data_IF_233102150428
#
_entry.id   IF_233102150428
#
_cell.length_a   1.000
_cell.length_b   1.000
_cell.length_c   1.000
_cell.angle_alpha   90.00
_cell.angle_beta   90.00
_cell.angle_gamma   90.00
#
_symmetry.space_group_name_H-M   'P 1'
#
loop_
_entity.id
_entity.type
_entity.pdbx_description
1 polymer ?
#
# COMPACT_ATOMS: atom_id res chain seq x y z
N UNK A 1 -12.13 11.44 1.23
CA UNK A 1 -12.14 10.59 -0.13
C UNK A 1 -13.33 9.69 -0.13
N UNK A 2 -14.27 9.50 -1.06
CA UNK A 2 -15.67 8.27 -1.30
C UNK A 2 -14.88 7.26 -1.02
N UNK A 3 -14.64 5.70 -0.60
CA UNK A 3 -14.57 4.42 -0.67
C UNK A 3 -14.07 4.06 -1.95
N UNK A 4 -15.05 3.99 -2.63
CA UNK A 4 -15.37 3.41 -4.25
C UNK A 4 -14.93 3.89 -4.98
N UNK A 5 -14.38 5.43 -4.74
CA UNK A 5 -13.43 6.02 -5.45
C UNK A 5 -12.33 6.10 -5.53
N UNK A 6 -11.71 5.64 -3.86
CA UNK A 6 -10.12 5.22 -3.84
C UNK A 6 -10.16 3.98 -3.93
N UNK A 7 -10.55 2.79 -3.93
CA UNK A 7 -10.48 1.45 -4.35
C UNK A 7 -10.33 1.95 -5.69
N UNK A 8 -11.20 2.23 -6.85
CA UNK A 8 -11.05 2.12 -8.50
C UNK A 8 -9.93 2.92 -8.74
N UNK A 9 -9.63 4.25 -7.68
CA UNK A 9 -8.22 4.72 -8.04
C UNK A 9 -7.14 3.90 -8.15
N UNK A 10 -6.78 3.49 -6.89
CA UNK A 10 -5.92 2.48 -6.56
C UNK A 10 -5.77 1.04 -7.63
N UNK A 11 -7.25 0.63 -7.93
CA UNK A 11 -6.83 -0.28 -9.00
C UNK A 11 -6.41 -0.21 -10.54
N UNK A 12 -6.68 1.18 -10.90
CA UNK A 12 -6.41 1.50 -12.35
C UNK A 12 -4.51 2.07 -11.69
N UNK A 13 -4.17 2.33 -10.50
CA UNK A 13 -2.50 2.61 -10.94
C UNK A 13 -1.81 1.23 -10.36
N UNK A 14 -2.41 0.52 -10.07
CA UNK A 14 -1.61 -1.25 -9.88
C UNK A 14 -1.87 -1.73 -11.51
N UNK A 15 -2.35 -1.73 -12.33
CA UNK A 15 -2.91 -1.76 -13.56
C UNK A 15 -2.05 -1.16 -14.26
N UNK A 16 -1.46 -0.03 -14.20
CA UNK A 16 -1.11 0.82 -15.31
C UNK A 16 0.66 0.90 -14.42
N UNK A 17 1.00 0.44 -13.29
CA UNK A 17 2.21 0.15 -12.58
C UNK A 17 3.17 1.82 -12.14
N UNK A 18 1.71 2.44 -11.48
CA UNK A 18 2.05 3.52 -11.45
C UNK A 18 2.46 4.28 -9.82
N UNK A 19 3.18 4.65 -9.38
CA UNK A 19 3.23 5.13 -7.86
C UNK A 19 2.11 6.04 -7.24
N UNK A 20 1.95 6.28 -6.10
CA UNK A 20 0.77 6.65 -5.38
C UNK A 20 1.57 7.99 -4.92
N UNK A 21 0.94 9.08 -4.39
CA UNK A 21 1.82 9.74 -3.38
C UNK A 21 0.07 9.69 -2.90
N UNK A 22 -0.02 9.92 -0.94
CA UNK A 22 -1.08 9.38 -0.10
C UNK A 22 -0.84 10.68 0.68
N UNK A 23 -2.13 11.48 0.77
CA UNK A 23 -2.14 11.86 2.43
C UNK A 23 -2.91 10.70 3.04
N UNK A 24 -2.17 10.23 4.43
CA UNK A 24 -2.76 9.37 5.12
C UNK A 24 -3.44 9.99 6.68
N UNK A 25 -4.27 9.21 7.53
CA UNK A 25 -4.78 9.79 8.13
C UNK A 25 -4.49 8.97 9.39
N UNK A 26 -3.95 9.41 10.18
CA UNK A 26 -2.79 8.43 11.48
C UNK A 26 -3.90 8.58 13.01
N UNK A 27 -3.44 7.61 14.15
CA UNK A 27 -4.43 7.52 14.97
C UNK A 27 -4.33 8.88 15.65
N UNK A 28 -3.66 9.36 15.85
CA UNK A 28 -3.58 11.09 16.76
C UNK A 28 -4.62 11.79 15.58
N UNK A 29 -5.22 11.40 14.45
CA UNK A 29 -5.72 12.42 13.36
C UNK A 29 -5.00 13.39 12.95
N UNK A 30 -3.78 13.49 13.22
CA UNK A 30 -2.48 14.12 12.00
C UNK A 30 -2.17 13.36 10.77
N UNK A 31 -1.93 14.02 9.47
CA UNK A 31 -2.23 14.18 7.98
C UNK A 31 -0.50 13.52 7.67
N UNK A 32 -0.20 11.83 7.37
CA UNK A 32 1.24 11.83 6.88
C UNK A 32 1.02 11.43 4.99
N UNK A 33 2.15 12.59 5.03
CA UNK A 33 2.43 12.13 3.30
C UNK A 33 3.50 11.08 2.65
N UNK A 34 2.73 10.20 2.11
CA UNK A 34 3.38 8.68 1.36
C UNK A 34 3.53 8.86 0.31
N UNK A 35 4.78 8.41 -0.30
CA UNK A 35 4.75 7.85 -2.12
C UNK A 35 4.86 6.23 -2.00
N UNK A 36 4.74 5.56 -2.73
CA UNK A 36 4.03 3.92 -2.71
C UNK A 36 3.33 3.64 -3.66
N UNK A 37 4.56 2.13 -3.94
CA UNK A 37 3.97 1.52 -5.14
C UNK A 37 2.96 0.63 -5.03
N UNK A 38 1.42 0.89 -5.58
CA UNK A 38 0.64 0.01 -5.14
C UNK A 38 0.76 -1.18 -6.01
N UNK A 39 0.91 -2.50 -4.70
CA UNK A 39 0.38 -3.84 -5.13
C UNK A 39 -0.50 -4.59 -4.95
N UNK A 40 -1.38 -4.55 -4.57
CA UNK A 40 -2.47 -5.24 -4.21
C UNK A 40 -3.38 -4.46 -3.23
N UNK A 41 -5.24 -5.20 -3.30
CA UNK A 41 -6.17 -4.66 -2.04
C UNK A 41 -6.00 -6.22 -1.66
N UNK A 42 -6.52 -6.01 -0.10
CA UNK A 42 -6.59 -6.78 0.42
C UNK A 42 -8.03 -6.72 1.56
N UNK A 43 -8.78 -7.49 1.73
CA UNK A 43 -9.94 -7.68 2.68
C UNK A 43 -9.18 -8.33 4.32
N UNK A 44 -8.95 -7.82 5.00
CA UNK A 44 -8.64 -7.94 6.46
C UNK A 44 -9.04 -7.51 8.14
N UNK A 45 -10.12 -8.72 8.98
CA UNK A 45 -10.80 -8.32 9.92
C UNK A 45 -11.73 -7.35 9.20
N UNK A 46 -12.68 -7.36 8.29
CA UNK A 46 -13.73 -6.40 7.47
C UNK A 46 -13.22 -5.15 7.24
N UNK A 47 -11.52 -4.92 7.04
CA UNK A 47 -11.62 -3.64 6.59
C UNK A 47 -10.43 -4.23 5.25
N UNK A 48 -11.07 -3.09 4.47
CA UNK A 48 -9.86 -2.94 2.63
C UNK A 48 -8.46 -1.97 3.10
N UNK A 49 -7.36 -2.85 2.80
CA UNK A 49 -6.15 -2.44 2.69
C UNK A 49 -5.60 -1.78 1.56
N UNK A 50 -4.71 -0.96 1.21
CA UNK A 50 -3.99 -1.30 -0.07
C UNK A 50 -2.79 -1.71 0.58
N UNK A 51 -2.33 -2.54 -0.42
CA UNK A 51 -1.32 -3.32 -0.03
C UNK A 51 0.42 -2.76 -0.49
N UNK A 52 1.29 -1.81 -0.53
CA UNK A 52 2.15 -1.18 -1.39
C UNK A 52 3.81 -1.48 -0.42
N UNK A 53 4.61 -1.02 -1.75
CA UNK A 53 5.84 -0.96 -1.48
C UNK A 53 6.14 0.80 -1.00
N UNK A 54 7.06 1.21 -0.40
CA UNK A 54 7.68 2.37 0.03
C UNK A 54 8.82 2.45 -0.99
N UNK A 55 9.57 3.09 -0.89
CA UNK A 55 11.09 3.71 -1.41
C UNK A 55 12.11 3.01 -0.89
N UNK A 56 12.04 2.06 0.32
CA UNK A 56 13.18 1.45 1.00
C UNK A 56 12.17 -0.03 0.25
N UNK A 57 11.66 -0.47 -0.15
CA UNK A 57 10.82 -1.93 -0.13
C UNK A 57 10.14 -2.33 0.88
N UNK A 58 9.97 -1.25 1.70
CA UNK A 58 9.03 -1.64 3.27
C UNK A 58 7.49 -2.22 2.70
N UNK A 59 6.97 -3.03 3.40
CA UNK A 59 5.95 -3.57 3.08
C UNK A 59 4.64 -2.88 3.70
N UNK A 60 4.12 -2.40 3.22
CA UNK A 60 2.85 -1.05 4.29
C UNK A 60 1.43 -1.93 3.85
N UNK A 61 0.65 -1.82 4.30
CA UNK A 61 -0.56 -1.94 4.72
C UNK A 61 -1.48 -0.49 5.04
N UNK A 62 -2.28 -0.02 4.18
CA UNK A 62 -3.03 1.22 4.58
C UNK A 62 -4.60 1.10 4.95
N UNK A 63 -5.13 1.08 5.55
CA UNK A 63 -6.41 1.06 5.95
C UNK A 63 -7.44 1.72 4.87
N UNK A 64 -7.95 1.68 3.16
CA UNK A 64 -8.27 2.70 2.60
C UNK A 64 -9.02 3.69 3.49
N UNK A 65 -10.09 3.38 4.54
CA UNK A 65 -10.71 4.25 4.87
C UNK A 65 -10.04 6.07 5.27
N UNK A 66 -8.90 5.17 5.76
CA UNK A 66 -8.29 6.51 6.35
C UNK A 66 -7.26 6.91 5.29
N UNK A 67 -7.31 7.11 4.15
CA UNK A 67 -6.56 7.77 3.00
C UNK A 67 -7.21 8.84 2.69
N UNK A 68 -6.73 10.11 2.68
CA UNK A 68 -7.88 11.29 3.01
C UNK A 68 -7.66 12.09 1.76
N UNK A 69 -6.60 11.69 1.22
CA UNK A 69 -6.48 12.28 -0.82
C UNK A 69 -5.30 11.05 -1.67
N UNK A 70 -5.41 11.35 -2.37
CA UNK A 70 -4.77 9.96 -2.98
C UNK A 70 -4.42 10.93 -4.92
N UNK A 71 -2.92 11.08 -5.50
CA UNK A 71 -2.75 11.33 -6.98
C UNK A 71 -1.74 10.23 -7.73
N UNK A 72 -1.81 10.47 -8.64
CA UNK A 72 -0.85 9.46 -9.57
C UNK A 72 0.44 10.55 -9.36
N UNK A 73 1.51 9.39 -8.79
CA UNK A 73 3.10 10.34 -8.69
C UNK A 73 3.96 9.76 -10.34
N UNK A 74 4.59 10.51 -10.46
CA UNK A 74 5.37 11.00 -11.89
C UNK A 74 6.11 9.19 -11.97
N UNK A 75 6.49 8.53 -11.10
CA UNK A 75 7.12 7.37 -11.29
C UNK A 75 5.97 5.95 -11.55
N UNK A 76 7.15 5.33 -12.31
CA UNK A 76 6.54 3.86 -12.69
C UNK A 76 7.13 2.93 -11.71
N UNK A 77 6.48 1.58 -11.29
CA UNK A 77 6.85 0.65 -11.11
C UNK A 77 6.54 -0.46 -11.39
N UNK A 78 7.58 -1.66 -11.62
CA UNK A 78 7.24 -2.68 -12.12
C UNK A 78 7.24 -3.56 -10.72
N UNK A 79 6.30 -4.84 -10.89
CA UNK A 79 6.45 -6.19 -9.64
C UNK A 79 7.06 -7.20 -10.84
N UNK A 80 7.96 -7.66 -10.01
CA UNK A 80 8.49 -9.20 -11.04
C UNK A 80 7.30 -10.11 -11.15
N UNK A 81 7.42 -10.98 -12.61
CA UNK A 81 6.17 -12.24 -12.57
C UNK A 81 6.12 -12.93 -11.60
N UNK A 82 7.19 -13.79 -11.23
CA UNK A 82 7.76 -14.25 -9.78
C UNK A 82 7.22 -13.92 -8.44
N UNK A 83 7.02 -12.54 -8.56
CA UNK A 83 6.23 -11.89 -7.11
C UNK A 83 5.44 -12.51 -6.58
N UNK A 84 5.24 -13.31 -5.58
CA UNK A 84 3.98 -13.97 -5.05
C UNK A 84 3.13 -13.08 -4.17
N UNK A 85 2.28 -12.16 -4.72
CA UNK A 85 1.18 -11.22 -4.14
C UNK A 85 0.67 -11.83 -2.95
N UNK A 86 0.53 -13.28 -2.91
CA UNK A 86 -0.62 -13.72 -2.15
C UNK A 86 0.52 -13.82 -0.64
N UNK A 87 1.34 -14.31 -0.74
CA UNK A 87 2.34 -14.62 0.30
C UNK A 87 2.67 -13.55 1.25
N UNK A 88 2.77 -11.92 -0.03
CA UNK A 88 3.20 -10.68 0.38
C UNK A 88 2.21 -10.01 1.11
N UNK A 89 0.96 -10.46 1.34
CA UNK A 89 -0.08 -10.23 1.55
C UNK A 89 -0.39 -10.88 3.29
N UNK A 90 -0.41 -12.05 2.93
CA UNK A 90 -0.32 -12.52 4.37
C UNK A 90 0.89 -12.41 5.05
N UNK A 91 1.90 -12.52 5.08
CA UNK A 91 3.19 -11.70 5.70
C UNK A 91 2.70 -10.53 5.97
N UNK A 92 2.87 -9.54 5.37
CA UNK A 92 2.41 -8.63 6.14
C UNK A 92 1.32 -8.43 7.19
N UNK A 93 0.35 -9.20 7.17
CA UNK A 93 -0.87 -9.03 8.22
C UNK A 93 -0.48 -10.16 9.52
N UNK A 94 0.36 -11.20 9.20
CA UNK A 94 1.16 -11.98 10.61
C UNK A 94 2.60 -11.61 11.55
N UNK A 95 3.25 -10.77 10.27
CA UNK A 95 4.73 -10.36 10.44
C UNK A 95 4.69 -8.85 10.92
N UNK A 96 4.02 -8.17 10.27
CA UNK A 96 3.83 -6.67 9.84
C UNK A 96 3.81 -6.01 11.22
N UNK A 97 4.55 -5.14 11.41
CA UNK A 97 3.92 -3.69 12.93
C UNK A 97 2.71 -2.88 12.84
N UNK A 98 1.86 -2.83 12.94
CA UNK A 98 1.17 -1.96 13.66
C UNK A 98 1.64 -0.80 14.09
N UNK A 99 1.55 0.71 13.58
CA UNK A 99 1.44 1.87 13.95
C UNK A 99 1.46 2.88 13.51
N UNK A 100 1.01 3.95 13.93
CA UNK A 100 0.04 5.32 13.67
C UNK A 100 -1.23 4.72 12.58
N UNK A 101 -2.10 3.98 12.72
CA UNK A 101 -2.90 3.37 12.08
C UNK A 101 -2.91 2.90 10.43
N UNK A 102 -1.21 2.36 10.49
CA UNK A 102 -1.23 1.10 9.61
C UNK A 102 0.00 0.46 9.87
N UNK A 103 -0.29 -1.06 8.87
CA UNK A 103 0.62 -2.19 9.07
C UNK A 103 1.82 -1.99 8.41
N UNK A 104 3.29 -1.73 9.00
CA UNK A 104 4.57 -1.91 7.88
C UNK A 104 5.41 -2.85 8.53
N UNK A 105 5.92 -3.53 7.48
CA UNK A 105 6.82 -4.71 7.62
C UNK A 105 8.37 -4.39 7.15
N UNK A 106 9.43 -4.26 7.40
CA UNK A 106 10.76 -4.21 6.77
C UNK A 106 11.16 -5.14 6.04
N UNK A 107 12.05 -5.49 5.27
CA UNK A 107 12.00 -6.07 3.45
C UNK A 107 11.47 -7.55 4.03
N UNK A 108 10.40 -7.99 3.64
CA UNK A 108 10.07 -9.36 2.96
C UNK A 108 11.19 -10.05 2.67
N UNK A 109 11.72 -10.79 2.48
CA UNK A 109 12.54 -11.53 1.44
C UNK A 109 12.37 -11.25 -0.10
N UNK A 110 13.50 -11.29 -0.71
CA UNK A 110 14.24 -10.77 -1.19
C UNK A 110 13.20 -10.38 -2.58
N UNK A 111 13.10 -8.82 -2.68
CA UNK A 111 12.58 -8.29 -3.63
C UNK A 111 13.86 -7.65 -4.30
N UNK A 112 14.00 -8.37 -5.57
CA UNK A 112 14.99 -7.78 -6.44
C UNK A 112 14.25 -6.81 -7.22
N UNK A 113 14.65 -5.34 -6.47
CA UNK A 113 14.13 -4.31 -7.82
C UNK A 113 15.52 -4.45 -8.27
N UNK A 114 15.02 -4.61 -9.90
CA UNK A 114 16.01 -3.92 -10.68
C UNK A 114 15.67 -2.58 -11.31
#
# INVERSE_FOLDING_TARGET
MNFKSASRKIEQAIRKGVVLELFYRIDDGSKFYFVAAPVCIRENNGRQYLMALDHKDWAIAFDIARISAMSEYWATFSIDAEFNVELFADKVFSEGNYQDGYISMQPPCPVEVK
#
